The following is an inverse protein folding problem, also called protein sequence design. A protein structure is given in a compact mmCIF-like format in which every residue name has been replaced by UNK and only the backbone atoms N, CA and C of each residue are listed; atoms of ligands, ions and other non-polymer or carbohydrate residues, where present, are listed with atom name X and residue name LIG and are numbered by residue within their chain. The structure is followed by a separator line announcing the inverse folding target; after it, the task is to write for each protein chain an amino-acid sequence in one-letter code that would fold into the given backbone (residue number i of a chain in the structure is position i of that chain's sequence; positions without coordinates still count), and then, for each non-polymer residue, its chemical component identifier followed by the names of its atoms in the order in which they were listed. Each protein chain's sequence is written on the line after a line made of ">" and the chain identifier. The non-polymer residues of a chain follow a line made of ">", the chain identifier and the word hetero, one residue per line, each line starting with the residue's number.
data_IF_657260113104
#
_entry.id   IF_657260113104
#
_cell.length_a   1.000
_cell.length_b   1.000
_cell.length_c   1.000
_cell.angle_alpha   90.00
_cell.angle_beta   90.00
_cell.angle_gamma   90.00
#
_symmetry.space_group_name_H-M   'P 1'
#
loop_
_entity.id
_entity.type
_entity.pdbx_description
1 polymer ?
#
# COMPACT_ATOMS: atom_id res chain seq x y z
N UNK A 1 11.15 15.47 3.67
CA UNK A 1 12.13 15.35 2.60
C UNK A 1 12.95 14.12 2.56
N UNK A 2 12.80 12.97 2.45
CA UNK A 2 13.95 11.48 2.53
C UNK A 2 13.86 10.80 1.82
N UNK A 3 12.69 10.83 1.02
CA UNK A 3 12.14 9.64 -0.43
C UNK A 3 12.68 9.73 -1.28
N UNK A 4 13.18 11.06 -1.98
CA UNK A 4 13.58 11.85 -3.07
C UNK A 4 15.09 11.51 -3.67
N UNK A 5 15.88 10.81 -2.41
CA UNK A 5 17.21 10.48 -3.16
C UNK A 5 17.37 9.50 -3.66
N UNK A 6 16.72 8.72 -3.26
CA UNK A 6 17.28 7.19 -4.66
C UNK A 6 16.07 6.59 -5.36
N UNK A 7 15.33 7.88 -6.01
CA UNK A 7 14.58 7.91 -7.29
C UNK A 7 15.48 7.79 -8.32
N UNK A 8 15.85 6.93 -9.01
CA UNK A 8 17.04 7.71 -10.47
C UNK A 8 15.27 8.50 -11.87
N UNK A 9 15.80 9.31 -12.37
CA UNK A 9 15.17 10.23 -13.30
C UNK A 9 14.44 9.11 -14.01
N UNK A 10 14.94 8.40 -14.26
CA UNK A 10 13.76 7.18 -15.36
C UNK A 10 12.43 6.77 -14.39
N UNK A 11 12.80 6.72 -13.54
CA UNK A 11 11.75 6.06 -12.27
C UNK A 11 10.41 6.95 -12.02
N UNK A 12 11.42 8.38 -11.38
CA UNK A 12 10.31 9.59 -11.68
C UNK A 12 9.68 9.77 -12.19
N UNK A 13 10.50 9.63 -13.88
CA UNK A 13 9.68 10.38 -15.36
C UNK A 13 8.61 9.25 -15.22
N UNK A 14 8.71 8.15 -14.75
CA UNK A 14 7.53 7.07 -15.08
C UNK A 14 6.86 7.11 -14.17
N UNK A 15 7.17 7.27 -12.98
CA UNK A 15 5.89 7.32 -12.05
C UNK A 15 5.14 8.71 -12.02
N UNK A 16 5.67 10.29 -12.45
CA UNK A 16 4.97 11.15 -12.82
C UNK A 16 3.90 11.33 -13.98
N UNK A 17 4.24 10.23 -15.12
CA UNK A 17 3.87 10.02 -15.92
C UNK A 17 2.47 8.80 -16.00
N UNK A 18 2.47 8.19 -14.65
CA UNK A 18 1.47 6.98 -14.44
C UNK A 18 0.56 7.86 -12.82
N UNK A 19 1.15 9.01 -12.53
CA UNK A 19 0.56 9.25 -11.59
C UNK A 19 -0.88 9.79 -11.64
N UNK A 20 -1.77 10.05 -12.71
CA UNK A 20 -3.04 9.99 -12.70
C UNK A 20 -3.77 8.99 -12.55
N UNK A 21 -3.35 8.00 -12.88
CA UNK A 21 -3.82 6.51 -12.49
C UNK A 21 -3.69 5.68 -10.92
N UNK A 22 -3.04 6.26 -10.61
CA UNK A 22 -2.67 5.97 -9.28
C UNK A 22 -3.69 7.04 -8.17
N UNK A 23 -3.70 8.54 -8.89
CA UNK A 23 -4.67 9.07 -8.38
C UNK A 23 -5.89 8.50 -8.40
N UNK A 24 -6.10 8.34 -9.57
CA UNK A 24 -7.41 7.82 -9.98
C UNK A 24 -8.10 6.51 -8.91
N UNK A 25 -7.30 5.50 -8.61
CA UNK A 25 -7.31 4.59 -7.69
C UNK A 25 -7.50 4.76 -6.35
N UNK A 26 -6.86 6.34 -5.92
CA UNK A 26 -7.20 6.56 -4.68
C UNK A 26 -8.33 7.41 -4.82
N UNK A 27 -8.92 7.92 -5.69
CA UNK A 27 -10.16 8.48 -5.57
C UNK A 27 -11.49 7.76 -5.80
N UNK A 28 -11.48 6.43 -6.33
CA UNK A 28 -12.63 5.18 -6.47
C UNK A 28 -12.44 4.25 -5.11
N UNK A 29 -12.07 4.94 -4.13
CA UNK A 29 -11.80 4.23 -3.17
C UNK A 29 -13.03 4.44 -2.10
N UNK A 30 -13.94 3.59 -2.27
CA UNK A 30 -14.81 3.64 -1.32
C UNK A 30 -14.75 2.62 -0.50
N UNK A 31 -14.75 3.26 1.03
CA UNK A 31 -14.96 2.02 2.00
C UNK A 31 -16.30 1.09 1.97
N UNK A 32 -17.41 1.75 1.10
CA UNK A 32 -18.21 0.68 1.04
C UNK A 32 -18.47 -0.76 0.48
N UNK A 33 -17.34 -0.82 -0.30
CA UNK A 33 -16.85 -1.78 -0.82
C UNK A 33 -15.76 -2.90 -0.37
N UNK A 34 -15.00 -2.44 0.97
CA UNK A 34 -14.39 -3.04 1.74
C UNK A 34 -14.95 -4.54 1.75
N UNK A 35 -14.37 -5.68 1.41
CA UNK A 35 -15.05 -7.11 1.87
C UNK A 35 -14.73 -7.70 3.35
N UNK A 36 -15.81 -7.83 4.38
CA UNK A 36 -15.56 -7.79 5.48
C UNK A 36 -14.08 -8.38 5.78
N UNK A 37 -13.60 -9.63 5.18
CA UNK A 37 -12.03 -9.64 5.34
C UNK A 37 -10.94 -8.64 5.13
N UNK A 38 -10.68 -7.37 4.96
CA UNK A 38 -10.49 -6.75 4.70
C UNK A 38 -10.56 -5.99 6.45
N UNK A 39 -12.13 -5.98 6.02
CA UNK A 39 -12.19 -5.32 8.13
C UNK A 39 -11.98 -5.66 9.24
N UNK A 40 -11.88 -7.21 9.30
CA UNK A 40 -11.11 -8.05 9.94
C UNK A 40 -9.60 -8.03 10.55
N UNK A 41 -9.12 -7.96 9.02
CA UNK A 41 -7.80 -7.68 9.30
C UNK A 41 -7.14 -6.66 9.67
N UNK A 42 -7.57 -5.93 8.84
CA UNK A 42 -7.12 -4.05 9.28
C UNK A 42 -7.44 -4.18 11.00
N UNK A 43 -8.93 -4.51 11.44
CA UNK A 43 -9.01 -4.32 13.23
C UNK A 43 -7.58 -4.82 13.68
N UNK A 44 -7.23 -6.14 13.46
CA UNK A 44 -6.19 -7.12 14.34
C UNK A 44 -4.59 -6.44 13.99
N UNK A 45 -4.74 -5.96 12.64
CA UNK A 45 -3.39 -4.86 12.53
C UNK A 45 -3.35 -4.04 13.07
N UNK A 46 -4.69 -2.67 13.28
CA UNK A 46 -4.43 -1.24 14.21
C UNK A 46 -3.92 -1.72 15.54
N UNK A 47 -4.59 -3.38 16.18
CA UNK A 47 -4.35 -3.30 17.14
C UNK A 47 -3.08 -3.79 17.58
N UNK A 48 -2.14 -4.69 16.71
CA UNK A 48 -0.78 -4.83 16.83
C UNK A 48 0.14 -3.66 17.12
N UNK A 49 0.15 -3.21 16.12
CA UNK A 49 0.87 -1.68 16.05
C UNK A 49 0.59 -0.84 16.98
N UNK A 50 1.68 -0.43 18.02
CA UNK A 50 1.26 0.54 18.65
C UNK A 50 1.43 2.32 18.07
N UNK A 51 0.90 2.20 16.30
CA UNK A 51 -0.35 3.13 16.46
C UNK A 51 -1.18 3.20 17.25
N UNK A 52 -1.59 4.16 17.63
CA UNK A 52 -2.46 4.86 18.61
C UNK A 52 -3.28 3.92 17.73
N UNK A 53 -4.30 3.62 18.80
CA UNK A 53 -6.23 3.52 18.59
C UNK A 53 -6.40 4.64 17.87
N UNK A 54 -6.18 5.17 16.52
CA UNK A 54 -6.53 6.06 15.92
C UNK A 54 -7.08 5.36 14.54
N UNK A 55 -8.24 5.84 14.40
CA UNK A 55 -8.83 5.48 13.12
C UNK A 55 -8.44 5.63 12.35
N UNK A 56 -7.66 6.32 12.04
CA UNK A 56 -6.37 6.52 11.02
C UNK A 56 -5.67 4.95 10.91
N UNK A 57 -5.04 4.50 11.46
CA UNK A 57 -4.02 3.60 11.17
C UNK A 57 -5.10 2.34 10.32
N UNK A 58 -5.90 2.13 11.02
CA UNK A 58 -7.21 0.88 10.73
C UNK A 58 -8.05 1.87 8.68
N UNK A 59 -8.05 2.79 8.56
CA UNK A 59 -7.97 3.34 7.41
C UNK A 59 -6.77 3.28 6.20
N UNK A 60 -5.53 3.46 6.53
CA UNK A 60 -4.59 3.25 5.90
C UNK A 60 -4.19 2.25 5.81
N UNK A 61 -4.40 0.78 6.39
CA UNK A 61 -4.77 -0.35 6.48
C UNK A 61 -5.52 -0.27 5.02
N UNK A 62 -6.84 -0.06 4.75
CA UNK A 62 -8.12 -0.39 4.50
C UNK A 62 -7.52 -0.20 3.21
N UNK A 63 -6.96 1.41 2.95
CA UNK A 63 -6.93 2.03 1.68
C UNK A 63 -5.39 1.20 0.88
N UNK A 64 -4.64 0.63 1.53
CA UNK A 64 -3.48 0.00 1.39
C UNK A 64 -3.86 -1.37 0.53
N UNK A 65 -4.73 -1.74 1.25
CA UNK A 65 -4.96 -3.74 0.45
C UNK A 65 -6.10 -3.51 -0.31
N UNK A 66 -6.87 -2.09 -0.76
CA UNK A 66 -7.37 -1.56 -1.82
C UNK A 66 -6.49 -1.24 -3.11
N UNK A 67 -5.45 -0.56 -2.77
CA UNK A 67 -4.69 -0.16 -3.70
C UNK A 67 -3.86 -1.56 -4.33
N UNK A 68 -3.53 -2.34 -3.21
CA UNK A 68 -2.43 -3.52 -3.53
C UNK A 68 -3.30 -4.70 -4.63
N UNK A 69 -4.91 -4.78 -4.22
CA UNK A 69 -5.72 -5.38 -4.91
C UNK A 69 -5.89 -5.00 -6.12
N UNK A 70 -6.27 -3.67 -6.31
CA UNK A 70 -6.95 -3.74 -7.55
C UNK A 70 -5.15 -3.51 -8.27
N UNK A 71 -4.38 -2.95 -8.25
CA UNK A 71 -3.02 -2.43 -9.15
C UNK A 71 -2.67 -4.81 -9.25
N UNK A 72 -2.60 -5.46 -8.55
CA UNK A 72 -3.18 -6.87 -8.72
C UNK A 72 -3.94 -7.25 -9.76
N UNK A 73 -5.16 -7.30 -9.70
CA UNK A 73 -6.38 -7.06 -11.04
C UNK A 73 -6.15 -6.65 -11.97
N UNK A 74 -5.33 -5.32 -12.26
CA UNK A 74 -5.49 -4.73 -13.15
C UNK A 74 -3.87 -5.35 -14.03
N UNK A 75 -2.97 -6.02 -13.68
CA UNK A 75 -2.16 -6.63 -14.14
C UNK A 75 -2.25 -8.04 -14.47
N UNK A 76 -3.04 -8.14 -13.70
CA UNK A 76 -4.10 -9.94 -14.13
C UNK A 76 -4.69 -9.87 -15.53
N UNK A 77 -5.23 -8.74 -16.21
CA UNK A 77 -6.02 -8.47 -17.13
C UNK A 77 -5.51 -8.89 -18.22
N UNK A 78 -3.86 -9.00 -18.21
CA UNK A 78 -3.07 -9.20 -18.94
C UNK A 78 -2.22 -10.40 -19.19
N UNK A 79 -1.91 -10.86 -17.81
CA UNK A 79 -0.86 -11.85 -17.12
C UNK A 79 -1.48 -12.85 -16.69
N UNK A 80 -0.81 -13.78 -16.78
CA UNK A 80 -1.24 -15.27 -15.63
C UNK A 80 -0.59 -15.32 -14.33
N UNK A 81 -0.26 -14.18 -14.14
CA UNK A 81 0.12 -14.02 -12.45
C UNK A 81 -0.71 -12.80 -11.90
N UNK A 82 -0.56 -12.32 -10.39
CA UNK A 82 -0.36 -10.84 -9.92
C UNK A 82 0.54 -10.09 -10.05
N UNK A 83 0.95 -9.71 -10.91
CA UNK A 83 2.50 -8.91 -10.83
C UNK A 83 2.19 -7.45 -10.25
N UNK A 84 2.60 -7.27 -9.34
CA UNK A 84 3.02 -5.67 -9.03
C UNK A 84 3.99 -5.62 -9.42
N UNK A 85 4.34 -4.46 -10.07
CA UNK A 85 5.36 -3.38 -11.14
C UNK A 85 6.39 -2.83 -10.33
N UNK A 86 7.76 -2.90 -10.20
CA UNK A 86 8.63 -2.17 -9.68
C UNK A 86 8.31 -0.78 -9.41
N UNK A 87 7.24 0.07 -10.21
CA UNK A 87 6.67 1.39 -10.32
C UNK A 87 5.37 1.13 -9.50
N UNK A 88 4.60 0.19 -9.19
CA UNK A 88 3.81 0.32 -8.06
C UNK A 88 4.37 0.35 -7.37
N UNK A 89 5.31 -0.93 -6.87
CA UNK A 89 6.00 -0.16 -5.36
C UNK A 89 6.82 1.04 -4.86
N UNK A 90 7.04 1.41 -5.87
CA UNK A 90 7.77 3.09 -5.71
C UNK A 90 6.25 3.96 -5.15
N UNK A 91 5.19 3.36 -6.07
CA UNK A 91 4.20 4.70 -5.57
C UNK A 91 3.29 3.95 -4.10
N UNK A 92 3.06 2.92 -4.46
CA UNK A 92 2.52 2.33 -2.88
C UNK A 92 3.64 2.76 -1.36
N UNK A 93 5.07 2.58 -1.76
CA UNK A 93 6.08 3.34 -1.18
C UNK A 93 6.55 4.07 -0.35
N UNK A 94 5.85 5.32 -1.77
CA UNK A 94 5.36 7.01 -1.14
C UNK A 94 4.48 6.96 -1.00
N UNK A 95 3.34 6.85 -1.42
CA UNK A 95 2.18 6.89 -0.81
C UNK A 95 1.53 6.64 0.63
N UNK A 96 2.38 5.41 1.21
CA UNK A 96 2.32 4.76 2.52
C UNK A 96 3.05 5.81 3.28
N UNK A 97 4.70 5.90 3.09
CA UNK A 97 5.41 6.93 3.95
C UNK A 97 4.61 8.09 4.27
N UNK A 98 4.12 9.34 3.10
CA UNK A 98 3.12 10.42 3.27
C UNK A 98 2.43 10.04 4.35
N UNK A 99 1.10 9.16 4.04
CA UNK A 99 0.15 9.23 5.15
C UNK A 99 0.21 8.55 6.67
N UNK A 100 1.78 7.49 6.47
CA UNK A 100 1.98 7.97 7.62
C UNK A 100 2.60 8.70 8.44
N UNK A 101 3.65 9.80 7.99
CA UNK A 101 3.66 10.74 8.69
C UNK A 101 2.74 11.65 8.52
N UNK A 102 2.01 12.16 7.92
CA UNK A 102 0.76 12.92 7.86
C UNK A 102 -0.17 12.16 9.19
N UNK A 103 -0.16 11.21 9.74
CA UNK A 103 -1.12 10.70 10.24
C UNK A 103 0.07 10.55 11.85
N UNK A 104 0.72 11.26 11.97
CA UNK A 104 2.01 10.85 13.23
C UNK A 104 1.87 9.26 13.58
N UNK A 105 1.80 8.28 12.97
CA UNK A 105 1.94 7.03 13.05
C UNK A 105 3.38 6.44 12.77
N UNK A 106 3.48 6.50 13.95
CA UNK A 106 4.63 6.19 14.66
C UNK A 106 5.53 6.70 13.30
N UNK A 107 6.38 7.48 13.18
CA UNK A 107 7.09 7.97 12.03
C UNK A 107 8.72 6.88 12.25
N UNK A 108 8.75 5.91 12.86
CA UNK A 108 9.75 4.80 12.92
C UNK A 108 9.58 4.04 12.28
N UNK A 109 8.18 3.44 11.92
CA UNK A 109 7.83 2.57 11.11
C UNK A 109 8.31 2.74 9.98
N UNK A 110 9.07 1.81 9.18
CA UNK A 110 9.42 1.60 7.98
C UNK A 110 8.29 0.85 7.11
N UNK A 111 7.87 1.12 6.12
CA UNK A 111 7.55 0.29 4.77
C UNK A 111 7.28 -1.02 5.29
N UNK A 112 8.45 -1.66 4.98
CA UNK A 112 8.55 -3.13 4.73
C UNK A 112 8.43 -3.45 6.06
N UNK A 113 8.48 -2.69 7.29
CA UNK A 113 7.78 -3.21 8.62
C UNK A 113 6.51 -3.29 8.79
N UNK A 114 5.75 -2.14 8.64
CA UNK A 114 4.12 -1.77 8.13
C UNK A 114 3.64 -2.96 7.17
N UNK A 115 4.37 -3.60 6.18
CA UNK A 115 4.08 -4.30 4.72
C UNK A 115 3.88 -5.67 5.79
N UNK A 116 5.41 -6.26 6.11
CA UNK A 116 5.52 -7.86 7.11
C UNK A 116 4.51 -7.93 7.76
N UNK A 117 4.31 -6.98 8.71
CA UNK A 117 3.25 -6.87 9.85
C UNK A 117 1.87 -7.56 8.92
N UNK A 118 1.62 -6.69 7.90
CA UNK A 118 0.14 -6.34 7.24
C UNK A 118 0.12 -8.00 6.44
N UNK A 119 1.09 -8.51 5.92
CA UNK A 119 1.20 -9.51 5.68
C UNK A 119 1.45 -10.66 6.56
N UNK A 120 1.67 -10.86 7.22
CA UNK A 120 1.31 -12.04 8.57
C UNK A 120 -0.08 -11.94 8.96
N UNK A 121 -0.93 -10.78 8.79
CA UNK A 121 -2.15 -11.10 9.15
C UNK A 121 -3.04 -12.05 8.22
N UNK A 122 -2.46 -11.88 6.77
CA UNK A 122 -3.21 -12.46 5.94
C UNK A 122 -2.28 -12.89 4.52
N UNK A 123 -1.41 -13.96 4.59
CA UNK A 123 -0.63 -14.16 3.58
C UNK A 123 -1.29 -14.15 2.45
N UNK A 124 -2.66 -15.05 2.47
CA UNK A 124 -2.94 -15.49 0.95
C UNK A 124 -3.42 -14.46 0.07
N UNK A 125 -3.65 -13.33 0.69
CA UNK A 125 -4.05 -12.17 -0.13
C UNK A 125 -3.02 -11.39 -0.77
N UNK A 126 -1.81 -11.27 0.31
CA UNK A 126 -0.47 -10.87 -0.44
C UNK A 126 0.83 -11.72 -0.95
N UNK A 127 0.14 -12.88 -1.67
CA UNK A 127 0.70 -13.85 -2.64
C UNK A 127 1.35 -13.32 -3.84
N UNK A 128 1.78 -11.94 -4.01
CA UNK A 128 2.17 -11.49 -5.51
C UNK A 128 3.40 -12.46 -5.78
N UNK A 129 3.69 -12.49 -6.81
CA UNK A 129 5.54 -12.75 -7.57
C UNK A 129 6.35 -11.27 -7.09
N UNK A 130 5.84 -10.58 -7.04
CA UNK A 130 7.26 -9.29 -6.83
C UNK A 130 6.88 -8.71 -5.33
N UNK A 131 7.71 -8.68 -4.68
CA UNK A 131 8.29 -8.34 -3.22
C UNK A 131 7.85 -6.53 -3.25
N UNK A 132 7.21 -6.40 -2.38
CA UNK A 132 7.21 -5.23 -2.07
C UNK A 132 8.59 -4.36 -1.36
N UNK A 133 9.39 -5.11 -0.81
CA UNK A 133 10.52 -5.27 -0.30
C UNK A 133 11.44 -5.51 -1.12
N UNK A 134 12.12 -4.09 -1.21
CA UNK A 134 13.54 -4.06 -1.97
C UNK A 134 14.21 -3.05 -0.41
#
# INVERSE_FOLDING_TARGET
>A
MLILLDINFTILYIFLRNAHYYWYLLKEFDTSNLKDQNENVCGIFSNDINLSENSSSKEICKKFMYIYDNLNKIHKKGATEKTITDEDCHFINYWLNDNLKENNINSSICVNNFYDKLKSKNETFFSSSTKLED
#
